data_IF_449922491849
#
_entry.id   IF_449922491849
#
_cell.length_a   1.000
_cell.length_b   1.000
_cell.length_c   1.000
_cell.angle_alpha   90.00
_cell.angle_beta   90.00
_cell.angle_gamma   90.00
#
_symmetry.space_group_name_H-M   'P 1'
#
loop_
_entity.id
_entity.type
_entity.pdbx_description
1 polymer ?
#
# COMPACT_ATOMS: atom_id res chain seq x y z
N UNK A 1 -6.33 6.21 -6.56
CA UNK A 1 -6.57 6.18 -5.19
C UNK A 1 -7.45 6.34 -4.53
N UNK A 2 -7.95 5.58 -3.53
CA UNK A 2 -9.49 5.79 -2.97
C UNK A 2 -9.55 7.26 -2.83
N UNK A 3 -10.90 7.84 -2.61
CA UNK A 3 -11.01 8.87 -2.37
C UNK A 3 -10.64 9.06 -0.73
N UNK A 4 -9.62 10.25 -0.34
CA UNK A 4 -9.02 10.41 1.17
C UNK A 4 -7.89 10.11 1.04
N UNK A 5 -7.13 9.34 0.19
CA UNK A 5 -6.16 8.39 0.66
C UNK A 5 -4.87 9.26 0.58
N UNK A 6 -4.02 9.87 1.56
CA UNK A 6 -3.30 10.76 1.51
C UNK A 6 -3.96 11.88 2.23
N UNK A 7 -4.82 12.23 2.88
CA UNK A 7 -5.04 13.73 3.18
C UNK A 7 -5.18 13.76 4.72
N UNK A 8 -4.94 12.80 5.15
CA UNK A 8 -4.34 12.48 7.00
C UNK A 8 -2.94 12.25 7.00
N UNK A 9 -2.37 13.14 6.74
CA UNK A 9 -0.57 12.31 6.66
C UNK A 9 -0.06 12.52 8.40
N UNK A 10 -0.85 12.93 8.85
CA UNK A 10 -0.14 13.06 10.37
C UNK A 10 -0.80 11.97 11.32
N UNK A 11 -2.10 11.82 10.33
CA UNK A 11 -2.45 10.26 11.86
C UNK A 11 -2.31 9.18 10.64
N UNK A 12 -2.54 9.06 9.75
CA UNK A 12 -1.96 7.79 8.90
C UNK A 12 -0.19 8.04 7.77
N UNK A 13 0.35 6.42 7.82
CA UNK A 13 1.11 6.69 6.84
C UNK A 13 0.29 6.09 6.18
N UNK A 14 0.97 6.42 4.36
CA UNK A 14 0.17 5.56 3.19
C UNK A 14 1.19 5.43 2.53
N UNK A 15 0.53 3.83 2.11
CA UNK A 15 1.71 2.84 1.09
C UNK A 15 1.20 2.46 0.26
N UNK A 16 1.63 2.22 -1.30
CA UNK A 16 1.69 1.87 -2.43
C UNK A 16 1.81 0.62 -2.64
N UNK A 17 1.71 -0.70 -3.01
CA UNK A 17 1.97 -1.71 -3.21
C UNK A 17 2.03 -1.69 -4.42
N UNK A 18 2.42 -1.56 -5.49
CA UNK A 18 2.77 -1.55 -7.08
C UNK A 18 2.94 -3.68 -7.18
N UNK A 19 2.10 -4.42 -7.73
CA UNK A 19 2.23 -5.74 -8.02
C UNK A 19 2.52 -5.75 -9.54
N UNK A 20 3.97 -6.83 -9.50
CA UNK A 20 4.03 -7.41 -10.52
C UNK A 20 3.59 -8.85 -11.45
N UNK A 21 3.37 -8.67 -12.70
CA UNK A 21 2.69 -10.03 -13.03
C UNK A 21 3.75 -11.40 -12.27
N UNK A 22 3.18 -12.32 -12.33
CA UNK A 22 1.35 -13.01 -12.31
C UNK A 22 0.94 -12.27 -11.46
N UNK A 23 0.99 -11.79 -10.46
CA UNK A 23 0.18 -11.28 -9.33
C UNK A 23 -0.87 -10.63 -9.63
N UNK A 24 -1.83 -10.79 -9.51
CA UNK A 24 -3.37 -9.87 -9.88
C UNK A 24 -3.65 -9.16 -8.31
N UNK A 25 -4.13 -7.73 -8.37
CA UNK A 25 -4.87 -7.05 -7.32
C UNK A 25 -5.91 -7.85 -6.06
N UNK A 26 -6.31 -8.43 -7.15
CA UNK A 26 -7.62 -9.86 -6.57
C UNK A 26 -7.02 -10.43 -5.65
N UNK A 27 -5.88 -11.40 -6.08
CA UNK A 27 -4.86 -12.39 -5.28
C UNK A 27 -4.34 -11.85 -4.59
N UNK A 28 -3.41 -10.70 -4.12
CA UNK A 28 -2.67 -10.12 -3.44
C UNK A 28 -4.20 -9.61 -2.54
N UNK A 29 -5.10 -9.10 -2.46
CA UNK A 29 -6.42 -8.36 -1.57
C UNK A 29 -6.00 -9.46 -0.34
N UNK A 30 -6.36 -10.89 -1.22
CA UNK A 30 -7.24 -12.44 -0.77
C UNK A 30 -5.57 -12.80 0.12
N UNK A 31 -4.30 -11.95 0.17
CA UNK A 31 -3.55 -12.80 0.74
C UNK A 31 -2.79 -12.03 1.49
N UNK A 32 -3.26 -10.58 1.41
CA UNK A 32 -3.16 -9.62 2.55
C UNK A 32 -4.12 -9.53 3.87
N UNK A 33 -3.57 -9.36 4.83
CA UNK A 33 -3.94 -9.47 6.30
C UNK A 33 -3.74 -8.31 6.80
N UNK A 34 -5.32 -7.43 6.63
CA UNK A 34 -5.33 -5.90 7.53
C UNK A 34 -5.24 -6.52 8.98
N UNK A 35 -4.60 -5.53 10.10
CA UNK A 35 -5.49 -5.51 11.48
C UNK A 35 -6.85 -4.55 11.62
N UNK A 36 -7.61 -5.21 11.86
CA UNK A 36 -9.22 -4.35 12.33
C UNK A 36 -8.34 -2.83 12.79
N UNK A 37 -8.90 -1.57 12.68
CA UNK A 37 -8.42 -0.66 13.46
C UNK A 37 -7.18 -0.12 13.57
N UNK A 38 -6.45 -0.73 12.95
CA UNK A 38 -4.68 0.06 12.58
C UNK A 38 -4.62 0.06 11.00
N UNK A 39 -4.91 -1.19 10.45
CA UNK A 39 -4.68 -1.28 8.65
C UNK A 39 -5.63 -1.39 8.28
N UNK A 40 -5.51 -0.69 6.92
CA UNK A 40 -6.59 -0.65 5.99
C UNK A 40 -6.10 -0.97 4.56
N UNK A 41 -6.66 -1.92 3.74
CA UNK A 41 -5.99 -2.09 2.09
C UNK A 41 -7.66 -1.79 1.33
N UNK A 42 -7.29 -1.46 0.53
CA UNK A 42 -8.06 -0.81 -0.90
C UNK A 42 -7.69 -1.65 -1.83
N UNK A 43 -8.10 -2.35 -2.89
CA UNK A 43 -7.88 -2.64 -4.08
C UNK A 43 -8.02 -1.40 -5.05
N UNK A 44 -6.55 -1.53 -6.07
CA UNK A 44 -6.47 -0.50 -7.45
C UNK A 44 -6.54 -1.69 -8.65
N UNK A 45 -6.02 -0.95 -9.50
CA UNK A 45 -6.24 -1.33 -10.75
C UNK A 45 -4.94 -2.06 -11.22
N UNK A 46 -3.71 -2.19 -10.79
CA UNK A 46 -2.30 -2.54 -11.14
C UNK A 46 -1.19 -2.26 -9.32
N UNK A 47 -2.12 -1.93 -8.37
CA UNK A 47 -1.72 -1.77 -6.97
C UNK A 47 -2.50 -2.07 -6.25
N UNK A 48 -2.20 -2.12 -4.72
CA UNK A 48 -3.08 -1.88 -3.61
C UNK A 48 -2.35 -1.09 -2.48
N UNK A 49 -3.41 -0.15 -2.52
CA UNK A 49 -3.57 1.39 -1.29
C UNK A 49 -3.40 0.76 0.30
N UNK A 50 -2.35 0.95 0.95
CA UNK A 50 -2.48 0.46 2.26
C UNK A 50 -2.22 1.56 3.10
N UNK A 51 -3.10 1.76 3.89
CA UNK A 51 -3.11 2.84 5.33
C UNK A 51 -2.88 2.29 6.36
N UNK A 52 -2.04 2.95 7.26
CA UNK A 52 -1.81 2.24 8.82
C UNK A 52 -1.71 3.58 9.72
N UNK A 53 -2.19 3.44 11.32
CA UNK A 53 -2.09 4.33 11.89
C UNK A 53 -1.09 4.57 12.45
N UNK A 54 -0.83 5.67 12.59
CA UNK A 54 1.10 6.41 12.91
C UNK A 54 1.17 5.86 14.90
N UNK A 55 -0.13 6.21 15.15
CA UNK A 55 0.07 5.64 16.86
C UNK A 55 0.04 4.22 17.20
N UNK A 56 0.21 3.11 15.93
CA UNK A 56 -0.57 1.90 16.46
C UNK A 56 0.63 1.19 15.18
N UNK A 57 1.34 1.95 14.89
CA UNK A 57 2.15 1.66 13.09
C UNK A 57 2.98 0.09 13.75
N UNK A 58 3.37 0.38 14.85
CA UNK A 58 3.90 -1.16 15.37
C UNK A 58 3.36 -2.27 15.05
N UNK A 59 1.99 -2.15 15.31
CA UNK A 59 1.08 -3.12 15.85
C UNK A 59 0.70 -3.95 14.01
N UNK A 60 1.07 -2.71 13.51
CA UNK A 60 0.45 -2.83 11.37
C UNK A 60 1.06 -4.49 11.02
N UNK A 61 0.36 -4.85 10.42
CA UNK A 61 0.73 -5.96 9.54
C UNK A 61 1.18 -5.88 8.37
N UNK A 62 1.69 -4.77 7.66
CA UNK A 62 2.42 -4.55 6.80
C UNK A 62 3.87 -5.35 6.18
N UNK A 63 4.44 -5.59 7.78
CA UNK A 63 5.44 -6.62 8.06
C UNK A 63 4.96 -7.77 7.59
N UNK A 64 4.12 -8.35 8.02
CA UNK A 64 3.87 -9.65 7.37
C UNK A 64 3.84 -9.74 6.23
N UNK A 65 3.47 -8.97 5.26
CA UNK A 65 3.62 -8.99 3.83
C UNK A 65 4.76 -9.33 3.22
N UNK A 66 6.04 -9.20 3.76
CA UNK A 66 7.63 -9.52 3.59
C UNK A 66 7.64 -10.65 3.86
N UNK A 67 6.77 -11.45 4.38
CA UNK A 67 6.91 -12.96 4.44
C UNK A 67 5.97 -13.92 4.03
N UNK A 68 5.44 -13.09 3.25
CA UNK A 68 4.92 -14.34 2.10
C UNK A 68 5.29 -14.42 0.39
N UNK A 69 5.15 -15.48 0.17
CA UNK A 69 5.90 -16.08 -1.03
C UNK A 69 5.70 -14.86 -2.09
N UNK A 70 4.42 -14.04 -2.44
CA UNK A 70 4.03 -13.10 -3.43
C UNK A 70 4.69 -12.07 -3.27
N UNK A 71 5.72 -11.88 -2.21
CA UNK A 71 6.50 -10.43 -1.70
C UNK A 71 7.31 -10.07 -2.97
N UNK A 72 7.85 -11.17 -3.58
CA UNK A 72 9.01 -10.83 -4.35
C UNK A 72 8.36 -10.25 -6.00
N UNK A 73 6.91 -10.56 -6.32
CA UNK A 73 6.14 -9.88 -7.23
C UNK A 73 5.40 -8.77 -7.01
N UNK A 74 5.91 -8.25 -5.96
CA UNK A 74 5.54 -6.46 -5.39
C UNK A 74 6.67 -5.78 -5.34
N UNK A 75 5.97 -4.40 -5.10
CA UNK A 75 7.07 -3.31 -4.78
C UNK A 75 6.21 -2.20 -3.89
N UNK A 76 6.81 -2.16 -2.25
CA UNK A 76 6.13 -1.16 -1.67
C UNK A 76 6.63 0.22 -1.88
N UNK A 77 6.36 1.05 -1.79
CA UNK A 77 6.81 2.64 -1.71
C UNK A 77 6.24 3.25 -1.14
N UNK A 78 6.20 4.27 0.09
CA UNK A 78 5.44 5.21 0.88
C UNK A 78 5.08 6.09 -0.78
N UNK A 79 3.50 7.28 -0.37
CA UNK A 79 2.30 7.49 -0.42
C UNK A 79 3.41 9.10 -1.46
N UNK A 80 4.28 9.54 -0.38
CA UNK A 80 5.42 10.75 -0.92
C UNK A 80 5.86 10.57 -2.08
N UNK A 81 6.72 9.53 -2.38
CA UNK A 81 7.75 8.74 -3.22
C UNK A 81 6.88 8.58 -4.32
N UNK A 82 5.51 7.49 -4.56
CA UNK A 82 4.82 7.95 -5.11
C UNK A 82 4.27 9.13 -5.90
N UNK A 83 3.88 9.97 -5.39
CA UNK A 83 3.42 10.91 -5.85
C UNK A 83 4.21 11.77 -6.28
N UNK A 84 5.72 11.75 -5.90
CA UNK A 84 6.64 12.53 -7.04
C UNK A 84 7.30 11.80 -7.97
N UNK A 85 7.52 10.84 -7.99
CA UNK A 85 7.61 9.84 -9.14
C UNK A 85 6.26 10.39 -10.35
N UNK A 86 5.29 10.17 -10.05
CA UNK A 86 4.21 10.52 -10.77
C UNK A 86 4.34 12.18 -11.35
N UNK A 87 4.98 12.74 -10.26
CA UNK A 87 5.12 14.18 -11.02
C UNK A 87 6.12 14.37 -11.73
N UNK A 88 7.10 13.44 -11.43
CA UNK A 88 8.72 13.46 -12.38
C UNK A 88 7.64 13.08 -13.95
N UNK A 89 7.11 12.00 -13.95
CA UNK A 89 6.35 11.27 -15.15
C UNK A 89 5.83 12.15 -15.82
N UNK A 90 4.95 13.26 -15.57
CA UNK A 90 4.04 14.31 -15.90
C UNK A 90 4.64 15.36 -16.31
N UNK A 91 5.95 15.51 -16.28
CA UNK A 91 6.83 16.78 -16.53
C UNK A 91 7.13 16.25 -17.99
N UNK A 92 7.23 14.75 -18.29
CA UNK A 92 8.00 14.40 -19.83
C UNK A 92 6.89 14.92 -21.03
#
# INVERSE_FOLDING_TARGET
APKGFGDEPDKYRYDVIFLKEPLTPAKAMGQVSVREGVDQAYQGKYVLYFSRLISRASQSYLTKIIGLPMYQNMTIRNWNTTTKLLALMEKE
#
